data_IF_746339023102
#
_entry.id   IF_746339023102
#
_cell.length_a   1.000
_cell.length_b   1.000
_cell.length_c   1.000
_cell.angle_alpha   90.00
_cell.angle_beta   90.00
_cell.angle_gamma   90.00
#
_symmetry.space_group_name_H-M   'P 1'
#
loop_
_entity.id
_entity.type
_entity.pdbx_description
1 polymer ?
#
# COMPACT_ATOMS: atom_id res chain seq x y z
N UNK A 1 14.81 -20.86 11.69
CA UNK A 1 13.89 -20.80 10.90
C UNK A 1 13.73 -19.19 10.44
N UNK A 2 13.94 -19.20 8.96
CA UNK A 2 13.29 -17.48 8.55
C UNK A 2 12.08 -17.44 8.91
N UNK A 3 12.12 -16.28 9.52
CA UNK A 3 10.30 -15.76 9.56
C UNK A 3 9.84 -15.69 8.17
N UNK A 4 8.27 -16.31 8.07
CA UNK A 4 7.74 -15.96 6.40
C UNK A 4 7.71 -14.52 6.57
N UNK A 5 8.08 -13.63 5.41
CA UNK A 5 7.79 -12.48 5.01
C UNK A 5 6.06 -12.26 4.94
N UNK A 6 5.69 -11.58 5.99
CA UNK A 6 4.62 -10.83 5.78
C UNK A 6 3.89 -10.10 4.73
N UNK A 7 2.71 -10.58 4.21
CA UNK A 7 2.87 -9.57 2.81
C UNK A 7 1.44 -8.77 3.11
N UNK A 8 1.45 -7.31 2.83
CA UNK A 8 0.22 -6.51 3.47
C UNK A 8 -0.04 -5.59 2.17
N UNK A 9 -1.70 -5.64 2.28
CA UNK A 9 -2.22 -4.31 1.35
C UNK A 9 -2.85 -3.20 2.28
N UNK A 10 -1.81 -2.48 2.14
CA UNK A 10 -2.50 -0.94 2.57
C UNK A 10 -3.32 0.38 1.84
N UNK A 11 -4.27 0.49 2.25
CA UNK A 11 -5.21 1.40 1.55
C UNK A 11 -4.35 3.16 2.01
N UNK A 12 -4.16 4.31 1.74
CA UNK A 12 -3.97 5.36 1.74
C UNK A 12 -4.30 6.64 1.03
N UNK A 13 -4.14 7.96 1.31
CA UNK A 13 -4.31 8.58 0.86
C UNK A 13 -2.63 9.71 0.69
N UNK A 14 -1.75 8.79 1.43
CA UNK A 14 -0.44 9.32 1.93
C UNK A 14 -0.39 10.49 2.50
N UNK A 15 -1.42 10.31 3.76
CA UNK A 15 -1.40 10.89 5.05
C UNK A 15 -0.03 10.64 5.72
N UNK A 16 0.27 11.31 6.38
CA UNK A 16 1.82 11.00 7.46
C UNK A 16 1.17 9.87 8.60
N UNK A 17 -0.22 9.39 9.04
CA UNK A 17 -0.60 7.91 9.82
C UNK A 17 -0.60 6.73 8.68
N UNK A 18 -0.85 6.96 7.20
CA UNK A 18 -0.33 5.64 6.45
C UNK A 18 0.91 5.67 6.43
N UNK A 19 1.71 6.68 5.90
CA UNK A 19 2.89 6.53 5.40
C UNK A 19 3.77 5.96 6.81
N UNK A 20 3.30 6.24 7.82
CA UNK A 20 4.11 5.90 9.41
C UNK A 20 3.91 4.30 9.67
N UNK A 21 2.95 3.71 9.07
CA UNK A 21 2.17 2.43 9.31
C UNK A 21 3.20 1.43 8.05
N UNK A 22 3.21 2.22 7.00
CA UNK A 22 3.95 1.41 5.73
C UNK A 22 5.26 1.63 6.25
N UNK A 23 5.61 2.57 6.50
CA UNK A 23 7.20 2.36 7.09
C UNK A 23 7.71 1.90 8.11
N UNK A 24 6.97 1.43 9.13
CA UNK A 24 7.14 0.61 10.14
C UNK A 24 6.74 -0.82 9.89
N UNK A 25 6.27 -1.26 8.74
CA UNK A 25 5.77 -2.36 8.23
C UNK A 25 7.30 -2.93 7.42
N UNK A 26 7.61 -2.17 6.35
CA UNK A 26 8.96 -2.15 5.36
C UNK A 26 10.40 -2.71 6.24
N UNK A 27 10.37 -1.85 7.69
CA UNK A 27 11.23 -1.83 8.33
C UNK A 27 11.35 -3.32 8.86
N UNK A 28 10.29 -3.81 9.71
CA UNK A 28 10.10 -4.87 10.25
C UNK A 28 10.12 -6.40 8.96
N UNK A 29 10.51 -6.08 8.01
CA UNK A 29 10.72 -6.73 6.65
C UNK A 29 9.43 -7.20 6.07
N UNK A 30 8.23 -6.69 6.45
CA UNK A 30 7.38 -6.82 5.36
C UNK A 30 7.05 -6.75 4.04
N UNK A 31 6.51 -7.01 2.78
CA UNK A 31 6.11 -6.64 1.58
C UNK A 31 4.91 -5.87 1.88
N UNK A 32 5.07 -4.64 1.24
CA UNK A 32 3.82 -3.70 1.25
C UNK A 32 3.48 -3.76 -0.13
N UNK A 33 1.98 -3.38 -0.02
CA UNK A 33 1.51 -3.03 -1.44
C UNK A 33 0.74 -1.61 -0.66
N UNK A 34 0.96 -0.89 -1.20
CA UNK A 34 0.17 0.42 -1.20
C UNK A 34 -0.64 0.82 -2.21
N UNK A 35 -2.19 1.11 -2.21
CA UNK A 35 -3.35 1.04 -2.89
C UNK A 35 -3.87 2.48 -2.79
N UNK A 36 -4.03 3.41 -3.79
CA UNK A 36 -4.83 4.66 -3.58
C UNK A 36 -4.17 5.12 -5.10
N UNK A 37 -4.02 6.59 -4.76
CA UNK A 37 -3.85 7.98 -5.51
C UNK A 37 -2.44 7.78 -5.75
N UNK A 38 -2.24 7.65 -7.20
CA UNK A 38 -0.73 6.90 -7.61
C UNK A 38 0.28 7.88 -7.43
N UNK A 39 -0.31 9.63 -7.51
CA UNK A 39 1.00 10.36 -7.25
C UNK A 39 1.27 10.47 -6.12
N UNK A 40 0.75 10.50 -5.18
CA UNK A 40 1.16 10.11 -3.43
C UNK A 40 1.78 9.41 -3.28
N UNK A 41 1.20 7.98 -4.07
CA UNK A 41 1.66 6.97 -3.03
C UNK A 41 3.30 6.46 -3.61
N UNK A 42 3.51 7.16 -4.96
CA UNK A 42 4.60 7.15 -5.20
C UNK A 42 6.05 7.73 -4.73
N UNK A 43 5.56 9.04 -4.32
CA UNK A 43 6.25 9.76 -3.22
C UNK A 43 6.41 9.44 -2.31
N UNK A 44 5.42 8.60 -1.11
CA UNK A 44 5.46 8.21 -0.22
C UNK A 44 6.30 6.55 -0.78
N UNK A 45 6.40 5.83 -1.39
CA UNK A 45 7.28 4.77 -1.63
C UNK A 45 8.56 4.93 -1.97
N UNK A 46 9.10 5.87 -2.22
CA UNK A 46 10.19 6.71 -2.73
C UNK A 46 11.44 6.69 -1.35
N UNK A 47 10.38 7.86 -0.46
CA UNK A 47 10.59 7.94 0.97
C UNK A 47 11.38 6.79 1.71
N UNK A 48 10.16 6.11 1.79
CA UNK A 48 10.51 4.96 2.54
C UNK A 48 11.48 4.05 1.94
N UNK A 49 11.94 3.88 0.80
CA UNK A 49 12.43 3.08 0.20
C UNK A 49 14.14 3.47 0.40
N UNK A 50 14.15 4.94 -0.45
CA UNK A 50 15.11 6.04 0.32
C UNK A 50 15.63 5.59 1.65
N UNK A 51 15.07 6.25 2.55
CA UNK A 51 14.76 5.90 3.99
C UNK A 51 15.63 4.22 4.36
N UNK A 52 14.85 3.50 3.93
CA UNK A 52 15.45 2.40 4.58
C UNK A 52 16.40 1.27 3.81
N UNK A 53 16.99 1.98 2.69
CA UNK A 53 17.59 1.43 1.42
C UNK A 53 17.42 -0.09 1.22
N UNK A 54 15.71 -0.10 0.67
CA UNK A 54 15.06 -1.20 0.78
C UNK A 54 14.17 -1.01 -0.81
N UNK A 55 14.56 -1.40 -1.75
CA UNK A 55 13.65 -0.70 -2.79
C UNK A 55 12.76 -2.10 -3.02
N UNK A 56 13.13 -3.35 -2.38
CA UNK A 56 12.05 -4.45 -3.03
C UNK A 56 10.90 -5.19 -2.38
N UNK A 57 10.42 -3.72 -1.08
CA UNK A 57 9.96 -4.14 0.00
C UNK A 57 8.40 -3.54 -0.50
N UNK A 58 8.46 -2.60 -1.54
CA UNK A 58 7.21 -1.72 -1.20
C UNK A 58 7.11 -1.12 -2.93
N UNK A 59 5.63 -1.59 -3.03
CA UNK A 59 5.35 -1.22 -4.62
C UNK A 59 3.71 -0.63 -4.16
N UNK A 60 3.33 -0.40 -5.12
CA UNK A 60 2.04 0.94 -5.64
C UNK A 60 1.28 0.43 -6.96
N UNK A 61 -0.06 0.07 -6.86
CA UNK A 61 -1.01 0.11 -7.24
C UNK A 61 -1.84 1.43 -6.99
N UNK A 62 -1.99 1.76 -8.14
CA UNK A 62 -2.63 2.83 -8.58
C UNK A 62 -4.65 2.15 -8.70
N UNK A 63 -6.01 3.60 -7.72
CA UNK A 63 -6.71 2.87 -7.55
C UNK A 63 -7.55 3.95 -7.30
N UNK A 64 -8.78 5.02 -8.32
CA UNK A 64 -9.34 5.85 -7.46
C UNK A 64 -10.23 5.33 -6.48
N UNK A 65 -9.95 5.68 -5.72
CA UNK A 65 -11.02 5.23 -4.29
C UNK A 65 -12.68 5.62 -4.18
N UNK A 66 -12.31 7.06 -5.49
CA UNK A 66 -13.55 8.02 -5.32
C UNK A 66 -14.48 7.10 -6.05
N UNK A 67 -14.02 6.62 -7.50
CA UNK A 67 -15.06 5.86 -8.13
C UNK A 67 -15.81 5.28 -7.46
N UNK A 68 -16.74 5.16 -7.78
CA UNK A 68 -18.50 3.82 -7.35
C UNK A 68 -18.40 2.48 -8.13
N UNK A 69 -17.30 2.54 -9.03
CA UNK A 69 -17.12 1.31 -9.58
C UNK A 69 -16.59 0.29 -8.62
N UNK A 70 -17.27 -0.37 -8.31
CA UNK A 70 -16.62 -1.85 -7.69
C UNK A 70 -15.39 -2.52 -8.40
N UNK A 71 -15.74 -2.75 -9.31
CA UNK A 71 -15.03 -2.96 -10.57
C UNK A 71 -13.42 -2.85 -10.83
N UNK A 72 -13.20 -1.40 -10.31
CA UNK A 72 -11.91 -0.66 -10.23
C UNK A 72 -10.80 -1.24 -8.99
N UNK A 73 -12.08 -1.12 -7.96
CA UNK A 73 -11.53 -1.92 -6.95
C UNK A 73 -11.08 -2.92 -6.55
N UNK A 74 -11.70 -4.07 -7.15
CA UNK A 74 -11.49 -5.51 -7.71
C UNK A 74 -10.10 -5.72 -8.12
N UNK A 75 -10.47 -5.05 -9.42
CA UNK A 75 -9.34 -5.10 -10.06
C UNK A 75 -8.22 -4.54 -9.70
N UNK A 76 -7.52 -3.45 -8.72
CA UNK A 76 -6.50 -2.81 -7.93
C UNK A 76 -6.45 -3.97 -6.97
N UNK A 77 -7.46 -4.90 -6.22
CA UNK A 77 -7.24 -6.07 -4.92
C UNK A 77 -6.34 -7.00 -6.63
N UNK A 78 -6.80 -7.45 -7.16
CA UNK A 78 -6.23 -8.22 -8.14
C UNK A 78 -4.90 -8.14 -8.62
N UNK A 79 -4.50 -6.97 -9.04
CA UNK A 79 -3.08 -6.42 -9.05
C UNK A 79 -2.43 -6.38 -7.98
N UNK A 80 -2.67 -6.36 -7.10
CA UNK A 80 -1.94 -6.31 -5.60
C UNK A 80 -1.54 -7.52 -5.74
N UNK A 81 -2.44 -8.63 -4.94
CA UNK A 81 -2.25 -10.05 -5.25
C UNK A 81 -1.57 -10.94 -5.80
N UNK A 82 -1.13 -10.26 -7.55
CA UNK A 82 -0.37 -10.81 -8.19
C UNK A 82 0.62 -10.50 -8.31
N UNK A 83 1.40 -9.21 -6.95
CA UNK A 83 1.98 -8.30 -6.97
C UNK A 83 2.93 -9.74 -5.72
N UNK A 84 2.06 -9.62 -4.58
CA UNK A 84 2.46 -10.19 -3.26
C UNK A 84 2.67 -11.58 -3.50
N UNK A 85 1.49 -12.64 -3.96
CA UNK A 85 0.84 -13.89 -4.32
C UNK A 85 0.41 -14.35 -3.44
N UNK A 86 0.18 -13.62 -2.20
CA UNK A 86 -1.32 -13.89 -1.01
C UNK A 86 -1.18 -12.67 -0.14
N UNK A 87 -2.09 -12.33 0.52
CA UNK A 87 -2.17 -11.45 1.44
C UNK A 87 -2.26 -12.29 2.89
N UNK A 88 -1.28 -11.75 3.97
CA UNK A 88 -1.38 -11.31 5.42
C UNK A 88 -2.00 -11.05 6.04
N UNK A 89 -2.00 -9.69 5.59
CA UNK A 89 -3.30 -8.49 6.34
C UNK A 89 -3.71 -7.84 5.65
N UNK A 90 -4.84 -7.31 6.03
CA UNK A 90 -5.29 -5.72 4.94
C UNK A 90 -5.44 -4.68 5.59
N UNK A 91 -4.73 -3.72 5.41
CA UNK A 91 -5.18 -2.42 6.31
C UNK A 91 -5.83 -1.51 5.76
N UNK A 92 -6.99 -0.78 5.76
CA UNK A 92 -7.48 0.36 5.33
C UNK A 92 -7.34 1.11 5.91
N UNK A 93 -6.83 2.18 5.74
CA UNK A 93 -5.83 3.09 6.17
C UNK A 93 -6.33 4.52 4.98
N UNK A 94 -7.14 4.52 4.15
CA UNK A 94 -7.87 5.48 3.67
C UNK A 94 -8.82 6.39 3.98
N UNK A 95 -8.91 7.71 3.84
CA UNK A 95 -10.31 8.57 4.84
C UNK A 95 -10.78 9.04 3.12
N UNK A 96 -12.20 8.79 3.60
CA UNK A 96 -12.66 9.81 2.39
C UNK A 96 -13.65 10.60 3.36
N UNK A 97 -13.21 12.27 2.71
CA UNK A 97 -13.55 13.42 3.65
C UNK A 97 -14.94 14.14 3.13
N UNK A 98 -15.82 13.06 2.21
CA UNK A 98 -16.92 13.36 1.86
C UNK A 98 -16.98 15.13 1.37
N UNK A 99 -17.96 14.61 0.54
CA UNK A 99 -18.27 16.26 -0.73
C UNK A 99 -18.72 17.11 -0.03
N UNK A 100 -18.06 18.41 0.00
CA UNK A 100 -18.34 19.83 1.44
C UNK A 100 -19.19 20.45 0.14
#
# INVERSE_FOLDING_TARGET
>A
MENPVKKVLLTSNGDEISQNIAYHLVNRGCRVVLMGEENCLRNVAQEISASLKRNDKIEVVAVDMEDDKEVSFDQAVDKAWRILGNFDAFVHCYTYEGIH
#
